data_IF_498693808727
#
_entry.id   IF_498693808727
#
_cell.length_a   1.000
_cell.length_b   1.000
_cell.length_c   1.000
_cell.angle_alpha   90.00
_cell.angle_beta   90.00
_cell.angle_gamma   90.00
#
_symmetry.space_group_name_H-M   'P 1'
#
loop_
_entity.id
_entity.type
_entity.pdbx_description
1 polymer ?
#
# COMPACT_ATOMS: atom_id res chain seq x y z
N UNK A 1 -2.01 -11.40 -15.64
CA UNK A 1 -1.78 -10.97 -15.20
C UNK A 1 -1.71 -10.02 -14.82
N UNK A 2 -1.71 -9.86 -14.35
CA UNK A 2 -1.96 -9.09 -13.71
C UNK A 2 -1.72 -8.21 -13.86
N UNK A 3 -1.34 -7.36 -13.52
CA UNK A 3 -0.76 -6.99 -13.57
C UNK A 3 -0.05 -6.30 -12.49
N UNK A 4 0.72 -6.94 -12.23
CA UNK A 4 1.81 -6.40 -11.16
C UNK A 4 2.16 -5.62 -11.44
N UNK A 5 2.60 -4.50 -11.05
CA UNK A 5 3.57 -4.13 -12.17
C UNK A 5 4.17 -3.23 -10.93
N UNK A 6 4.38 -4.03 -9.70
CA UNK A 6 5.60 -3.01 -9.02
C UNK A 6 7.01 -4.04 -8.90
N UNK A 7 7.97 -3.90 -8.91
CA UNK A 7 8.83 -4.75 -8.56
C UNK A 7 9.68 -5.03 -7.09
N UNK A 8 10.31 -6.06 -6.78
CA UNK A 8 10.16 -5.83 -5.29
C UNK A 8 10.91 -4.85 -4.53
N UNK A 9 11.63 -4.34 -5.28
CA UNK A 9 12.63 -3.01 -4.53
C UNK A 9 11.40 -1.58 -4.34
N UNK A 10 10.95 -1.77 -5.44
CA UNK A 10 9.67 -0.93 -4.93
C UNK A 10 8.74 -1.20 -3.70
N UNK A 11 8.31 -2.68 -3.74
CA UNK A 11 7.05 -2.81 -3.18
C UNK A 11 7.70 -2.96 -1.52
N UNK A 12 8.90 -3.36 -1.30
CA UNK A 12 9.74 -2.97 -0.05
C UNK A 12 9.97 -1.73 0.00
N UNK A 13 10.15 -0.57 -0.51
CA UNK A 13 10.17 0.93 -0.47
C UNK A 13 9.02 1.26 -0.05
N UNK A 14 8.39 1.04 -0.70
CA UNK A 14 6.82 1.63 -0.22
C UNK A 14 6.26 1.02 1.31
N UNK A 15 6.56 0.13 1.58
CA UNK A 15 6.40 -0.64 2.93
C UNK A 15 6.99 0.28 3.27
N UNK A 16 8.20 -0.02 4.21
CA UNK A 16 8.80 1.12 4.91
C UNK A 16 8.67 2.68 4.81
N UNK A 17 7.67 2.70 3.96
CA UNK A 17 6.72 4.49 4.38
C UNK A 17 5.85 4.31 5.59
N UNK A 18 5.07 2.96 5.73
CA UNK A 18 4.27 2.62 6.62
C UNK A 18 4.66 3.01 7.90
N UNK A 19 4.22 3.66 9.09
CA UNK A 19 4.10 3.91 10.12
C UNK A 19 4.35 2.36 11.43
N UNK A 20 5.97 2.23 11.87
CA UNK A 20 5.28 0.72 12.45
C UNK A 20 4.63 1.06 13.90
N UNK A 21 4.07 -0.34 13.81
CA UNK A 21 2.72 -0.51 14.80
C UNK A 21 3.39 -0.49 16.02
N UNK A 22 3.10 0.34 17.52
CA UNK A 22 4.22 -0.32 18.66
C UNK A 22 2.92 -1.06 19.25
N UNK A 23 2.10 -1.19 19.27
CA UNK A 23 1.31 -2.34 20.07
C UNK A 23 1.16 -3.83 19.35
N UNK A 24 1.60 -3.55 17.85
CA UNK A 24 1.45 -4.59 17.81
C UNK A 24 2.73 -4.60 16.63
N UNK A 25 4.19 -5.33 17.09
CA UNK A 25 5.44 -4.84 16.27
C UNK A 25 5.96 -5.49 14.86
N UNK A 26 5.33 -6.86 14.47
CA UNK A 26 5.06 -6.62 13.00
C UNK A 26 4.21 -6.39 11.90
N UNK A 27 3.34 -5.56 12.89
CA UNK A 27 2.89 -4.77 11.65
C UNK A 27 2.58 -3.19 11.63
N UNK A 28 2.46 -3.00 10.49
CA UNK A 28 2.82 -1.07 10.31
C UNK A 28 1.13 -0.58 10.10
N UNK A 29 0.93 0.61 10.50
CA UNK A 29 -0.60 1.15 9.77
C UNK A 29 0.28 1.47 8.54
N UNK A 30 -1.21 2.21 7.62
CA UNK A 30 -1.27 2.69 6.38
C UNK A 30 -1.78 4.51 6.82
N UNK A 31 -1.86 5.08 6.20
CA UNK A 31 -2.44 6.45 6.17
C UNK A 31 -3.96 6.74 7.00
N UNK A 32 -4.86 5.88 7.05
CA UNK A 32 -5.94 5.54 7.69
C UNK A 32 -5.91 5.23 8.63
N UNK A 33 -5.03 4.65 9.09
CA UNK A 33 -4.56 3.74 10.94
C UNK A 33 -4.79 2.33 10.94
N UNK A 34 -4.90 1.71 9.71
CA UNK A 34 -4.91 0.43 9.53
C UNK A 34 -4.00 -0.28 9.55
N UNK A 35 -4.16 -1.72 9.85
CA UNK A 35 -2.81 -2.56 10.64
C UNK A 35 -2.84 -2.90 8.69
N UNK A 36 -1.67 -3.38 8.31
CA UNK A 36 -1.37 -3.86 7.45
C UNK A 36 0.19 -5.00 7.88
N UNK A 37 0.49 -5.96 6.63
CA UNK A 37 1.60 -6.91 7.24
C UNK A 37 2.03 -7.01 5.97
N UNK A 38 3.20 -6.91 5.87
CA UNK A 38 4.27 -6.86 5.00
C UNK A 38 4.03 -8.10 4.23
N UNK A 39 3.94 -9.61 4.37
CA UNK A 39 3.54 -10.17 3.35
C UNK A 39 2.29 -10.21 3.06
N UNK A 40 1.28 -9.21 3.20
CA UNK A 40 0.49 -9.25 2.93
C UNK A 40 0.18 -8.33 1.60
N UNK A 41 0.97 -7.93 1.02
CA UNK A 41 1.19 -7.35 -0.54
C UNK A 41 0.19 -7.93 -1.98
N UNK A 42 -1.10 -7.60 -1.77
CA UNK A 42 -1.55 -8.08 -2.62
C UNK A 42 -2.88 -9.00 -2.60
N UNK A 43 -2.32 -9.46 -0.89
CA UNK A 43 -3.76 -10.49 -0.46
C UNK A 43 -5.20 -10.00 0.03
N UNK A 44 -5.76 -10.28 -0.82
CA UNK A 44 -7.49 -9.42 -0.28
C UNK A 44 -8.08 -10.36 0.42
N UNK A 45 -7.33 -11.74 0.18
CA UNK A 45 -7.94 -12.63 1.52
C UNK A 45 -7.63 -11.99 3.15
N UNK A 46 -6.88 -11.35 3.46
CA UNK A 46 -6.25 -10.90 4.78
C UNK A 46 -7.07 -9.67 5.14
N UNK A 47 -7.11 -9.12 6.24
CA UNK A 47 -7.58 -8.08 6.57
C UNK A 47 -6.46 -7.16 6.89
N UNK A 48 -5.00 -7.86 6.90
CA UNK A 48 -3.52 -7.22 6.95
C UNK A 48 -3.68 -7.07 5.46
N UNK A 49 -4.00 -7.47 4.57
CA UNK A 49 -3.70 -7.40 2.95
C UNK A 49 -3.30 -5.91 2.28
N UNK A 50 -2.97 -5.50 1.88
CA UNK A 50 -2.47 -4.01 1.39
C UNK A 50 -2.07 -3.83 -0.16
N UNK A 51 -2.01 -2.56 -0.66
CA UNK A 51 -1.53 -2.45 -1.86
C UNK A 51 -0.87 -1.17 -2.21
N UNK A 52 -0.26 -0.95 -3.08
CA UNK A 52 0.20 0.34 -3.72
C UNK A 52 -0.57 1.13 -4.18
N UNK A 53 -1.17 2.63 -3.94
CA UNK A 53 -1.76 3.38 -4.08
C UNK A 53 -1.09 4.66 -4.41
N UNK A 54 -1.96 5.51 -5.31
CA UNK A 54 -1.29 6.25 -6.23
C UNK A 54 -1.93 8.01 -5.14
N UNK A 55 -0.73 8.63 -4.59
CA UNK A 55 -1.10 10.14 -4.20
C UNK A 55 -1.92 10.57 -4.93
N UNK A 56 -1.42 10.81 -6.33
CA UNK A 56 -1.59 11.61 -7.43
C UNK A 56 -2.03 10.95 -7.97
N UNK A 57 -3.00 10.24 -8.74
CA UNK A 57 -3.51 9.41 -10.15
C UNK A 57 -2.80 9.95 -11.22
N UNK A 58 -2.32 8.39 -11.88
CA UNK A 58 -1.87 8.51 -13.10
C UNK A 58 -2.60 9.54 -14.14
N UNK A 59 -4.02 9.48 -14.07
CA UNK A 59 -4.89 10.28 -14.85
C UNK A 59 -4.65 12.13 -14.34
N UNK A 60 -4.46 12.18 -13.28
CA UNK A 60 -4.12 13.36 -12.84
C UNK A 60 -1.78 13.95 -13.09
N UNK A 61 -1.47 13.27 -14.01
CA UNK A 61 0.11 13.47 -14.01
C UNK A 61 0.56 12.73 -13.19
N UNK A 62 -0.08 11.98 -12.28
CA UNK A 62 1.30 11.33 -11.20
C UNK A 62 2.00 10.23 -11.86
N UNK A 63 3.19 10.02 -10.94
CA UNK A 63 3.69 8.94 -12.07
C UNK A 63 4.24 7.93 -10.88
N UNK A 64 5.18 7.25 -11.08
CA UNK A 64 5.20 6.05 -10.15
C UNK A 64 6.33 6.05 -9.65
N UNK A 65 7.03 7.31 -9.50
CA UNK A 65 7.73 7.77 -8.29
C UNK A 65 7.42 7.63 -6.90
N UNK A 66 8.32 7.27 -6.37
CA UNK A 66 8.33 6.59 -4.72
C UNK A 66 7.82 7.69 -4.10
N UNK A 67 7.61 8.85 -4.24
CA UNK A 67 6.87 9.96 -3.22
C UNK A 67 5.35 9.77 -3.51
N UNK A 68 4.95 9.30 -4.86
CA UNK A 68 3.79 9.53 -5.46
C UNK A 68 2.63 7.94 -4.94
N UNK A 69 3.86 6.80 -4.23
CA UNK A 69 3.37 6.15 -3.86
C UNK A 69 2.70 5.67 -2.36
N UNK A 70 1.98 4.95 -1.94
CA UNK A 70 1.84 5.12 -0.74
C UNK A 70 1.37 3.61 -0.59
N UNK A 71 1.18 2.91 0.83
CA UNK A 71 0.89 1.41 1.53
C UNK A 71 -0.44 1.97 1.75
N UNK A 72 -1.78 1.30 1.27
CA UNK A 72 -3.06 1.02 1.81
C UNK A 72 -3.63 0.05 2.17
N UNK A 73 -3.97 -0.57 3.13
CA UNK A 73 -4.50 -1.30 3.57
C UNK A 73 -5.70 -1.65 2.21
N UNK A 74 -5.70 -3.01 2.14
CA UNK A 74 -6.75 -3.10 0.58
C UNK A 74 -8.06 -2.64 0.49
N UNK A 75 -8.75 -3.03 1.64
CA UNK A 75 -9.89 -2.19 2.03
C UNK A 75 -10.06 -0.71 1.72
N UNK A 76 -9.43 -0.27 2.62
CA UNK A 76 -9.24 1.10 2.37
C UNK A 76 -9.36 2.16 0.46
N UNK A 77 -8.02 1.29 -0.09
CA UNK A 77 -7.58 1.20 -1.07
C UNK A 77 -8.67 1.25 -1.82
N UNK A 78 -9.75 0.44 -2.07
CA UNK A 78 -11.32 0.29 -2.91
C UNK A 78 -11.59 1.24 -2.26
N UNK A 79 -11.98 1.52 -1.19
CA UNK A 79 -13.07 2.87 -0.72
C UNK A 79 -12.62 3.81 -1.12
N UNK A 80 -11.46 4.06 -1.32
CA UNK A 80 -11.20 5.88 -1.78
C UNK A 80 -11.79 5.84 -3.18
N UNK A 81 -11.93 4.23 -4.45
CA UNK A 81 -12.38 4.47 -5.42
C UNK A 81 -11.36 4.74 -6.59
N UNK A 82 -10.27 5.08 -6.10
CA UNK A 82 -9.61 5.46 -7.56
C UNK A 82 -7.98 4.30 -7.45
N UNK A 83 -7.17 4.62 -8.51
CA UNK A 83 -5.75 3.96 -9.05
C UNK A 83 -6.19 2.33 -8.28
#
# INVERSE_FOLDING_TARGET
>A
MTGKQFDEATIEAVWAKATPSSEHPPLRVDAYGALIWKEGYGNTNSRFGWEIAYRRPPTNGGGNDLENLEPLQWENHRRDGHN
#
